data_IF_740794439312
#
_entry.id   IF_740794439312
#
_cell.length_a   1.000
_cell.length_b   1.000
_cell.length_c   1.000
_cell.angle_alpha   90.00
_cell.angle_beta   90.00
_cell.angle_gamma   90.00
#
_symmetry.space_group_name_H-M   'P 1'
#
loop_
_entity.id
_entity.type
_entity.pdbx_description
1 polymer ?
#
# COMPACT_ATOMS: atom_id res chain seq x y z
N UNK A 1 -14.48 27.12 18.64
CA UNK A 1 -14.82 26.20 18.90
C UNK A 1 -15.60 25.18 17.83
N UNK A 2 -16.48 25.59 17.82
CA UNK A 2 -17.58 25.14 16.75
C UNK A 2 -17.28 24.80 15.33
N UNK A 3 -17.11 26.56 14.72
CA UNK A 3 -16.35 26.62 13.81
C UNK A 3 -14.85 25.27 13.68
N UNK A 4 -13.66 25.40 14.19
CA UNK A 4 -12.84 24.18 14.08
C UNK A 4 -13.22 22.26 14.22
N UNK A 5 -14.59 22.55 14.97
CA UNK A 5 -15.30 20.98 14.52
C UNK A 5 -16.13 20.63 13.55
N UNK A 6 -16.35 21.70 13.06
CA UNK A 6 -16.88 21.65 11.50
C UNK A 6 -16.26 21.46 10.21
N UNK A 7 -15.07 22.18 10.29
CA UNK A 7 -13.57 21.92 9.65
C UNK A 7 -13.52 20.58 9.53
N UNK A 8 -13.28 19.90 10.86
CA UNK A 8 -12.10 18.98 11.35
C UNK A 8 -13.10 17.30 10.56
N UNK A 9 -14.39 17.61 11.07
CA UNK A 9 -15.23 16.70 9.92
C UNK A 9 -15.54 16.61 8.93
N UNK A 10 -15.39 17.62 7.84
CA UNK A 10 -15.41 17.88 6.61
C UNK A 10 -14.55 17.23 5.84
N UNK A 11 -13.05 17.73 6.67
CA UNK A 11 -11.48 16.93 6.15
C UNK A 11 -11.31 15.67 6.51
N UNK A 12 -12.42 14.97 7.71
CA UNK A 12 -12.32 13.66 7.60
C UNK A 12 -12.58 12.76 6.27
N UNK A 13 -14.28 13.37 6.14
CA UNK A 13 -15.30 13.36 4.71
C UNK A 13 -14.45 13.10 3.45
N UNK A 14 -13.78 14.34 3.44
CA UNK A 14 -12.89 14.25 2.25
C UNK A 14 -11.63 13.30 2.55
N UNK A 15 -11.00 13.02 3.30
CA UNK A 15 -10.34 11.88 3.08
C UNK A 15 -10.72 10.24 2.83
N UNK A 16 -11.72 10.32 3.66
CA UNK A 16 -12.40 8.62 3.04
C UNK A 16 -12.78 9.07 1.45
N UNK A 17 -13.24 9.82 1.18
CA UNK A 17 -13.67 10.02 -0.11
C UNK A 17 -11.73 9.83 -0.72
N UNK A 18 -11.20 10.49 -0.67
CA UNK A 18 -9.99 10.37 -1.39
C UNK A 18 -9.50 8.76 -1.57
N UNK A 19 -9.34 8.17 -0.22
CA UNK A 19 -9.17 6.93 -0.49
C UNK A 19 -9.70 5.74 -1.50
N UNK A 20 -11.27 6.15 -1.36
CA UNK A 20 -12.26 5.75 -2.29
C UNK A 20 -11.87 5.43 -3.76
N UNK A 21 -11.82 7.33 -4.35
CA UNK A 21 -11.74 7.57 -5.00
C UNK A 21 -10.06 7.22 -6.08
N UNK A 22 -8.62 7.14 -4.67
CA UNK A 22 -7.72 6.26 -5.05
C UNK A 22 -7.83 4.93 -5.77
N UNK A 23 -8.41 4.07 -5.26
CA UNK A 23 -8.48 3.04 -6.14
C UNK A 23 -9.83 2.85 -7.03
N UNK A 24 -10.78 3.67 -7.33
CA UNK A 24 -11.53 3.81 -8.40
C UNK A 24 -10.48 4.56 -9.35
N UNK A 25 -10.07 5.54 -9.28
CA UNK A 25 -9.56 6.52 -10.26
C UNK A 25 -7.72 5.78 -10.71
N UNK A 26 -7.12 5.65 -9.87
CA UNK A 26 -5.81 5.55 -9.48
C UNK A 26 -5.43 3.77 -9.58
N UNK A 27 -6.11 3.03 -10.79
CA UNK A 27 -5.95 1.40 -11.27
C UNK A 27 -4.90 1.71 -12.06
N UNK A 28 -4.32 2.78 -12.72
CA UNK A 28 -3.35 2.51 -13.21
C UNK A 28 -2.16 3.71 -13.42
N UNK A 29 -0.68 3.43 -13.35
CA UNK A 29 0.18 4.45 -13.74
C UNK A 29 -0.21 5.36 -14.75
N UNK A 30 -0.34 4.56 -15.96
CA UNK A 30 -0.39 5.87 -16.79
C UNK A 30 -2.01 7.08 -17.00
N UNK A 31 -3.29 7.00 -16.15
CA UNK A 31 -4.04 7.62 -15.82
C UNK A 31 -4.22 8.88 -15.18
N UNK A 32 -3.66 9.44 -16.76
CA UNK A 32 -2.73 11.49 -16.67
C UNK A 32 -3.93 12.11 -15.92
N UNK A 33 -5.03 12.36 -16.35
CA UNK A 33 -5.86 13.31 -15.79
C UNK A 33 -5.98 12.72 -13.96
N UNK A 34 -6.65 11.22 -13.76
CA UNK A 34 -7.47 10.92 -12.96
C UNK A 34 -5.51 10.66 -11.75
N UNK A 35 -4.80 10.54 -11.99
CA UNK A 35 -3.49 10.44 -11.36
C UNK A 35 -3.09 12.35 -10.75
N UNK A 36 -3.60 13.23 -11.54
CA UNK A 36 -3.43 14.83 -11.65
C UNK A 36 -4.30 15.12 -10.81
N UNK A 37 -5.45 14.50 -10.38
CA UNK A 37 -6.62 15.45 -9.94
C UNK A 37 -6.65 14.50 -8.42
N UNK A 38 -5.73 12.89 -8.34
CA UNK A 38 -5.20 12.93 -7.07
C UNK A 38 -4.46 13.33 -6.38
N UNK A 39 -3.48 13.92 -6.98
CA UNK A 39 -1.80 14.63 -6.67
C UNK A 39 -2.52 15.96 -6.41
N UNK A 40 -3.31 16.83 -6.83
CA UNK A 40 -4.06 17.85 -6.20
C UNK A 40 -5.14 17.96 -5.40
N UNK A 41 -5.57 16.97 -4.98
CA UNK A 41 -6.59 16.59 -3.95
C UNK A 41 -5.22 16.34 -2.74
N UNK A 42 -4.06 15.83 -3.01
CA UNK A 42 -3.54 15.22 -2.47
C UNK A 42 -2.47 16.92 -1.26
N UNK A 43 -2.48 17.74 -2.12
CA UNK A 43 -1.74 18.51 -1.88
C UNK A 43 -2.57 19.36 -0.16
N UNK A 44 -3.71 19.48 -0.88
CA UNK A 44 -4.58 19.73 -0.04
C UNK A 44 -4.91 19.46 1.49
N UNK A 45 -4.85 17.54 0.90
CA UNK A 45 -4.71 16.76 2.33
C UNK A 45 -3.58 16.84 3.19
N UNK A 46 -2.36 17.10 2.98
CA UNK A 46 -0.88 17.70 3.33
C UNK A 46 -1.06 18.64 4.02
N UNK A 47 -1.75 19.44 3.68
CA UNK A 47 -1.28 20.93 4.24
C UNK A 47 -2.31 21.15 5.24
N UNK A 48 -3.81 20.41 5.67
CA UNK A 48 -4.45 19.91 6.46
C UNK A 48 -3.78 19.17 7.62
N UNK A 49 -3.13 18.06 7.06
CA UNK A 49 -2.50 16.96 8.37
C UNK A 49 -1.17 17.70 9.07
N UNK A 50 -0.58 18.50 7.67
CA UNK A 50 0.54 19.45 8.92
C UNK A 50 0.20 20.15 9.15
N UNK A 51 -1.25 21.31 9.62
CA UNK A 51 -1.20 21.65 10.54
C UNK A 51 -2.01 20.95 11.75
N UNK A 52 -3.13 20.07 11.81
CA UNK A 52 -3.40 19.02 12.36
C UNK A 52 -2.17 18.66 13.84
N UNK A 53 -1.03 18.05 12.71
CA UNK A 53 0.67 17.29 13.68
C UNK A 53 1.51 18.46 14.30
N UNK A 54 1.09 19.94 13.65
CA UNK A 54 2.04 20.76 14.29
C UNK A 54 2.13 20.83 15.60
N UNK A 55 1.39 20.22 16.59
CA UNK A 55 1.38 20.31 18.50
C UNK A 55 1.62 19.09 18.67
N UNK A 56 2.07 17.98 17.81
CA UNK A 56 2.36 17.11 18.57
C UNK A 56 3.53 16.81 18.76
N UNK A 57 3.83 16.40 19.83
CA UNK A 57 5.38 16.18 20.21
C UNK A 57 5.50 14.65 20.14
N UNK A 58 6.89 14.78 18.52
CA UNK A 58 6.62 12.89 18.32
C UNK A 58 7.45 12.35 19.01
N UNK A 59 6.98 11.29 19.34
CA UNK A 59 7.65 9.97 20.07
C UNK A 59 8.72 9.31 18.98
N UNK A 60 9.83 8.51 19.30
CA UNK A 60 10.86 7.98 19.26
C UNK A 60 10.58 7.14 17.15
N UNK A 61 9.53 6.23 17.60
CA UNK A 61 8.76 6.17 16.13
C UNK A 61 8.40 6.95 15.01
N UNK A 62 7.72 7.79 15.45
CA UNK A 62 7.21 8.79 14.96
C UNK A 62 8.41 9.55 14.05
N UNK A 63 9.08 9.94 14.64
CA UNK A 63 10.21 10.95 14.48
C UNK A 63 11.48 9.63 13.35
N UNK A 64 11.58 9.00 13.06
CA UNK A 64 12.32 7.64 12.81
C UNK A 64 11.32 7.67 11.33
N UNK A 65 9.59 7.58 11.22
CA UNK A 65 8.89 7.92 10.30
C UNK A 65 8.93 8.71 9.47
N UNK A 66 9.45 10.34 9.91
CA UNK A 66 8.89 10.68 9.34
C UNK A 66 10.80 11.03 8.61
N UNK A 67 11.50 11.17 9.56
CA UNK A 67 12.40 10.79 8.93
C UNK A 67 12.99 10.13 7.53
N UNK A 68 12.19 9.05 7.62
CA UNK A 68 12.08 8.19 6.35
C UNK A 68 11.16 9.10 5.51
N UNK A 69 9.83 9.30 5.81
CA UNK A 69 8.94 9.29 4.55
C UNK A 69 10.30 10.94 3.79
N UNK A 70 10.47 11.53 4.77
CA UNK A 70 11.45 13.03 3.65
C UNK A 70 12.25 12.48 3.22
N UNK A 71 13.29 11.42 3.48
CA UNK A 71 14.07 10.34 2.81
C UNK A 71 13.44 9.89 1.99
N UNK A 72 12.19 9.18 1.60
CA UNK A 72 12.00 9.26 0.54
C UNK A 72 11.55 9.99 -0.71
N UNK A 73 10.63 11.05 -0.03
CA UNK A 73 10.40 12.43 -1.05
C UNK A 73 11.35 13.06 -1.20
N UNK A 74 12.48 13.44 -0.32
CA UNK A 74 13.89 13.81 -0.95
C UNK A 74 14.76 13.19 -2.08
N UNK A 75 14.24 11.86 -1.95
CA UNK A 75 15.25 11.04 -2.75
C UNK A 75 15.31 11.67 -4.81
N UNK A 76 13.83 11.32 -4.99
CA UNK A 76 13.88 11.49 -6.53
C UNK A 76 14.22 13.25 -6.72
N UNK A 77 14.19 13.98 -5.46
CA UNK A 77 14.58 15.62 -6.19
C UNK A 77 16.05 15.35 -6.28
N UNK A 78 16.92 14.43 -5.38
CA UNK A 78 18.34 14.57 -5.10
C UNK A 78 18.62 14.24 -6.26
N UNK A 79 17.69 13.29 -7.03
CA UNK A 79 18.31 12.71 -8.60
C UNK A 79 18.23 13.69 -9.65
N UNK A 80 17.07 14.80 -9.71
CA UNK A 80 17.14 15.74 -10.74
C UNK A 80 18.03 17.01 -10.13
N UNK A 81 19.13 16.91 -9.21
CA UNK A 81 19.91 18.05 -8.97
C UNK A 81 21.49 17.73 -10.30
N UNK A 82 21.06 19.41 -11.11
CA UNK A 82 21.72 19.00 -12.13
C UNK A 82 23.31 19.25 -11.63
N UNK A 83 24.66 18.14 -12.25
CA UNK A 83 25.39 18.64 -12.06
C UNK A 83 26.15 19.43 -13.23
N UNK A 84 27.58 19.69 -12.79
CA UNK A 84 28.87 19.92 -13.79
C UNK A 84 29.13 18.73 -14.48
N UNK A 85 29.21 19.36 -15.86
CA UNK A 85 30.26 18.10 -16.90
C UNK A 85 30.96 17.12 -16.50
N UNK A 86 31.86 17.55 -15.50
CA UNK A 86 33.11 17.19 -14.98
C UNK A 86 32.77 16.16 -13.99
N UNK A 87 31.65 16.64 -13.01
CA UNK A 87 31.03 15.94 -11.96
C UNK A 87 30.28 14.82 -12.42
N UNK A 88 29.10 14.75 -13.79
CA UNK A 88 28.61 13.43 -14.02
C UNK A 88 29.19 13.02 -14.76
N UNK A 89 30.27 13.05 -15.63
CA UNK A 89 31.20 12.44 -16.75
C UNK A 89 32.00 11.14 -16.02
N UNK A 90 31.83 11.18 -14.43
CA UNK A 90 32.76 10.22 -13.65
C UNK A 90 31.67 9.44 -13.08
N UNK A 91 30.34 9.51 -13.12
CA UNK A 91 29.33 8.54 -12.96
C UNK A 91 29.34 7.43 -13.54
N UNK A 92 28.46 6.32 -12.78
CA UNK A 92 28.95 5.08 -13.67
C UNK A 92 27.77 4.96 -15.16
N UNK A 93 28.59 4.45 -16.13
CA UNK A 93 27.93 4.04 -17.06
C UNK A 93 27.49 5.66 -18.19
N UNK A 94 28.26 6.80 -18.03
CA UNK A 94 27.74 7.82 -18.74
C UNK A 94 28.59 8.26 -20.05
N UNK A 95 29.90 7.39 -20.35
CA UNK A 95 30.87 7.56 -21.18
C UNK A 95 30.14 8.08 -22.42
N UNK A 96 29.33 6.80 -23.19
CA UNK A 96 28.31 7.05 -23.96
C UNK A 96 27.56 8.19 -24.44
N UNK A 97 27.27 8.60 -23.17
CA UNK A 97 26.40 9.86 -22.88
C UNK A 97 27.44 11.21 -23.38
N UNK A 98 28.80 11.12 -23.19
CA UNK A 98 29.41 12.34 -23.05
C UNK A 98 30.08 11.89 -24.63
N UNK A 99 30.48 10.96 -25.33
CA UNK A 99 30.53 10.67 -26.58
C UNK A 99 29.74 11.15 -27.67
N UNK A 100 28.45 11.26 -27.39
CA UNK A 100 27.24 11.38 -28.13
C UNK A 100 27.49 12.86 -28.38
N UNK A 101 27.75 14.01 -27.26
CA UNK A 101 27.48 15.28 -27.04
C UNK A 101 28.97 15.55 -28.15
N UNK A 102 30.32 14.75 -27.92
CA UNK A 102 31.36 15.14 -28.40
C UNK A 102 31.02 15.07 -29.93
N UNK A 103 30.75 14.04 -30.51
CA UNK A 103 30.47 13.96 -31.88
C UNK A 103 29.29 14.63 -32.30
N UNK A 104 28.15 15.06 -32.03
CA UNK A 104 27.77 16.70 -32.58
C UNK A 104 28.43 17.90 -31.94
N UNK A 105 29.57 17.76 -31.51
CA UNK A 105 30.50 19.08 -31.50
C UNK A 105 29.43 19.88 -30.91
N UNK A 106 29.13 19.25 -29.77
CA UNK A 106 28.19 20.51 -28.81
C UNK A 106 28.83 19.95 -27.70
N UNK A 107 28.86 21.45 -26.70
CA UNK A 107 29.18 21.40 -25.53
C UNK A 107 28.77 20.33 -24.36
N UNK A 108 29.09 19.71 -23.33
CA UNK A 108 28.40 18.94 -22.85
C UNK A 108 27.38 19.87 -21.57
N UNK A 109 26.28 19.59 -21.23
CA UNK A 109 25.65 20.26 -20.61
C UNK A 109 25.44 20.25 -19.27
N UNK A 110 24.62 20.40 -18.25
CA UNK A 110 24.59 20.22 -16.80
C UNK A 110 23.30 19.07 -16.88
N UNK A 111 24.00 17.98 -16.47
CA UNK A 111 22.55 16.46 -16.37
C UNK A 111 22.25 16.12 -14.48
N UNK A 112 21.30 15.87 -14.53
CA UNK A 112 21.03 15.05 -13.11
C UNK A 112 21.51 14.02 -13.07
N UNK A 113 21.65 12.93 -12.03
CA UNK A 113 21.99 11.56 -12.18
C UNK A 113 20.95 11.22 -12.43
N UNK A 114 19.78 11.57 -12.77
CA UNK A 114 18.58 10.67 -13.34
C UNK A 114 19.03 10.86 -14.97
N UNK A 115 18.64 9.34 -15.56
CA UNK A 115 18.96 9.59 -16.81
C UNK A 115 17.66 9.96 -17.48
N UNK A 116 16.33 9.78 -16.67
CA UNK A 116 15.10 10.35 -16.71
C UNK A 116 14.45 10.92 -16.15
N UNK A 117 14.93 12.61 -16.59
CA UNK A 117 14.32 13.64 -15.52
C UNK A 117 13.03 13.83 -15.49
N UNK A 118 12.50 13.70 -16.42
CA UNK A 118 11.03 14.16 -16.73
C UNK A 118 10.32 12.82 -15.92
N UNK A 119 10.35 11.64 -16.08
CA UNK A 119 9.57 10.51 -15.27
C UNK A 119 10.21 10.59 -13.61
N UNK A 120 11.49 10.67 -13.63
CA UNK A 120 11.67 10.93 -11.98
C UNK A 120 10.90 12.02 -11.64
N UNK A 121 10.59 13.26 -12.00
CA UNK A 121 9.59 14.34 -12.10
C UNK A 121 8.29 13.94 -12.01
N UNK A 122 7.99 13.12 -12.47
CA UNK A 122 6.60 12.57 -12.35
C UNK A 122 6.47 10.97 -11.20
N UNK A 123 7.24 10.72 -10.85
CA UNK A 123 7.82 9.84 -9.91
C UNK A 123 7.39 10.65 -8.28
N UNK A 124 7.99 11.66 -8.17
CA UNK A 124 8.12 12.69 -7.69
C UNK A 124 6.60 12.89 -7.06
N UNK A 125 5.80 13.69 -8.04
CA UNK A 125 4.17 13.65 -8.01
C UNK A 125 3.34 12.35 -7.60
N UNK A 126 3.78 11.46 -8.30
CA UNK A 126 3.19 10.25 -7.36
C UNK A 126 3.28 9.94 -6.54
N UNK A 127 4.25 10.61 -6.08
CA UNK A 127 4.50 10.78 -3.66
C UNK A 127 3.31 11.11 -3.46
N UNK A 128 2.79 12.33 -4.05
CA UNK A 128 1.99 12.98 -3.00
C UNK A 128 0.93 12.17 -2.41
N UNK A 129 -0.07 11.37 -3.49
CA UNK A 129 -1.42 10.90 -2.57
C UNK A 129 -0.67 9.83 -1.24
N UNK A 130 0.25 8.83 -1.39
CA UNK A 130 0.73 8.51 -0.91
C UNK A 130 1.18 8.54 0.76
N UNK A 131 2.34 9.82 0.30
CA UNK A 131 1.97 11.08 1.60
C UNK A 131 0.92 11.25 2.15
N UNK A 132 0.24 11.95 1.33
CA UNK A 132 -1.31 12.42 1.94
C UNK A 132 -2.27 11.62 3.05
N UNK A 133 -2.23 10.45 2.81
CA UNK A 133 -2.36 9.24 2.92
C UNK A 133 -2.35 8.90 4.11
N UNK A 134 -0.75 8.82 4.17
CA UNK A 134 -0.09 8.45 5.50
C UNK A 134 0.03 9.40 6.71
N UNK A 135 0.27 11.01 6.25
CA UNK A 135 0.17 11.75 7.23
C UNK A 135 -1.50 11.98 7.65
N UNK A 136 -2.32 12.04 7.07
CA UNK A 136 -3.97 12.63 7.25
C UNK A 136 -4.27 11.24 8.25
N UNK A 137 -3.78 9.92 8.20
CA UNK A 137 -4.19 8.85 9.06
C UNK A 137 -3.58 8.95 10.29
N UNK A 138 -2.47 9.53 10.06
CA UNK A 138 -2.29 9.60 11.97
C UNK A 138 -2.52 10.35 12.52
N UNK A 139 -3.68 11.11 11.87
CA UNK A 139 -4.43 12.48 12.77
C UNK A 139 -5.99 11.66 12.97
N UNK A 140 -6.42 10.39 12.54
CA UNK A 140 -7.61 10.15 12.74
C UNK A 140 -7.76 10.04 13.83
N UNK A 141 -8.70 9.87 14.53
CA UNK A 141 -9.53 9.19 15.90
C UNK A 141 -10.02 7.91 15.91
N UNK A 142 -9.73 6.85 16.35
CA UNK A 142 -10.36 5.63 16.81
C UNK A 142 -11.49 5.21 15.20
N UNK A 143 -12.25 6.20 15.75
CA UNK A 143 -13.43 6.01 15.22
C UNK A 143 -13.02 6.59 13.13
N UNK A 144 -12.64 7.19 13.00
CA UNK A 144 -12.16 7.51 11.56
C UNK A 144 -11.55 6.64 10.99
N UNK A 145 -10.25 5.70 12.27
CA UNK A 145 -9.56 5.02 11.31
C UNK A 145 -10.66 3.68 11.54
N UNK A 146 -11.49 3.38 11.99
CA UNK A 146 -12.81 2.57 11.77
C UNK A 146 -13.22 2.44 10.08
N UNK A 147 -13.70 4.06 10.15
CA UNK A 147 -14.42 4.46 8.84
C UNK A 147 -13.69 4.13 7.76
N UNK A 148 -12.07 4.50 7.72
CA UNK A 148 -11.45 4.52 6.71
C UNK A 148 -11.07 2.87 6.43
N UNK A 149 -11.07 1.92 7.38
CA UNK A 149 -11.37 0.43 6.91
C UNK A 149 -12.26 0.22 6.49
N UNK A 150 -13.37 1.01 6.71
CA UNK A 150 -14.43 0.38 6.07
C UNK A 150 -14.69 0.91 4.72
N UNK A 151 -14.05 2.05 4.44
CA UNK A 151 -14.06 2.90 3.02
C UNK A 151 -13.16 1.71 1.81
N UNK A 152 -11.91 1.03 2.86
CA UNK A 152 -11.09 0.17 2.10
C UNK A 152 -11.69 -0.95 1.70
N UNK A 153 -12.74 -1.32 2.52
CA UNK A 153 -13.44 -2.89 2.40
C UNK A 153 -14.81 -2.37 1.32
N UNK A 154 -15.13 -1.69 1.57
CA UNK A 154 -16.02 -1.07 0.57
C UNK A 154 -15.49 -1.00 -0.94
N UNK A 155 -14.22 -0.55 -1.28
CA UNK A 155 -13.60 -0.21 -2.38
C UNK A 155 -13.45 -1.23 -2.82
N UNK A 156 -13.01 -2.73 -1.95
CA UNK A 156 -12.32 -3.72 -2.47
C UNK A 156 -13.51 -4.77 -2.67
N UNK A 157 -14.75 -4.31 -2.04
CA UNK A 157 -16.46 -5.13 -2.98
C UNK A 157 -16.90 -4.76 -3.76
N UNK A 158 -16.63 -3.23 -3.87
CA UNK A 158 -17.13 -3.01 -5.74
C UNK A 158 -16.17 -3.39 -6.45
N UNK A 159 -14.78 -2.98 -5.99
CA UNK A 159 -13.80 -3.70 -7.35
C UNK A 159 -13.64 -5.18 -7.63
N UNK A 160 -14.32 -6.07 -6.49
CA UNK A 160 -14.43 -7.66 -6.66
C UNK A 160 -15.90 -7.50 -7.45
N UNK A 161 -16.95 -7.57 -7.06
CA UNK A 161 -18.11 -6.79 -8.00
C UNK A 161 -17.77 -6.81 -9.19
N UNK A 162 -17.46 -5.77 -9.61
CA UNK A 162 -16.80 -5.08 -11.07
C UNK A 162 -15.94 -6.28 -11.34
N UNK A 163 -15.29 -6.67 -10.83
CA UNK A 163 -14.19 -8.23 -11.55
C UNK A 163 -14.27 -9.19 -12.24
N UNK A 164 -15.60 -9.30 -11.08
CA UNK A 164 -16.66 -10.60 -11.13
C UNK A 164 -17.08 -10.59 -12.85
N UNK A 165 -17.79 -9.18 -12.94
CA UNK A 165 -18.47 -9.41 -14.39
C UNK A 165 -17.20 -9.53 -15.51
N UNK A 166 -16.31 -8.48 -15.18
CA UNK A 166 -15.35 -8.82 -15.95
C UNK A 166 -14.55 -10.36 -16.10
N UNK A 167 -14.57 -10.93 -15.21
CA UNK A 167 -13.97 -12.13 -15.41
C UNK A 167 -15.31 -12.85 -16.41
N UNK A 168 -16.42 -12.76 -15.81
CA UNK A 168 -17.54 -13.54 -16.75
C UNK A 168 -18.03 -12.98 -17.71
N UNK A 169 -17.75 -11.74 -18.25
CA UNK A 169 -18.01 -11.27 -19.80
C UNK A 169 -16.61 -11.39 -20.81
N UNK A 170 -15.58 -12.01 -20.25
CA UNK A 170 -14.44 -12.31 -21.07
C UNK A 170 -14.27 -11.77 -22.29
N UNK A 171 -14.45 -10.21 -21.60
CA UNK A 171 -13.71 -9.27 -23.00
C UNK A 171 -13.53 -7.69 -22.88
N UNK A 172 -12.88 -7.52 -23.48
CA UNK A 172 -12.11 -5.90 -23.42
C UNK A 172 -13.92 -4.58 -22.81
N UNK A 173 -15.18 -5.24 -23.25
CA UNK A 173 -16.44 -3.66 -23.10
C UNK A 173 -16.27 -3.38 -21.46
N UNK A 174 -15.69 -4.05 -20.45
CA UNK A 174 -15.75 -3.53 -19.31
C UNK A 174 -14.74 -3.24 -18.54
N UNK A 175 -13.46 -3.04 -19.11
CA UNK A 175 -11.91 -2.35 -19.04
C UNK A 175 -11.87 -1.56 -19.06
N UNK A 176 -11.88 -0.82 -18.06
CA UNK A 176 -11.50 0.84 -17.86
C UNK A 176 -10.30 1.37 -18.87
N UNK A 177 -9.23 0.00 -19.18
CA UNK A 177 -8.01 0.79 -19.10
C UNK A 177 -7.34 0.02 -20.66
N UNK A 178 -6.88 0.69 -21.37
CA UNK A 178 -6.97 0.33 -22.84
C UNK A 178 -5.61 -1.16 -23.02
N UNK A 179 -4.94 -1.11 -22.26
CA UNK A 179 -3.79 -2.39 -21.88
C UNK A 179 -4.41 -2.98 -20.40
N UNK A 180 -5.32 -4.29 -20.68
CA UNK A 180 -5.95 -5.19 -18.85
C UNK A 180 -5.89 -6.47 -19.59
N UNK A 181 -5.37 -7.17 -17.87
CA UNK A 181 -5.72 -8.56 -18.58
C UNK A 181 -7.58 -9.20 -18.49
N UNK A 182 -7.20 -8.82 -20.02
CA UNK A 182 -9.02 -9.19 -20.44
C UNK A 182 -8.72 -10.82 -20.64
N UNK A 183 -9.73 -11.04 -20.05
CA UNK A 183 -10.42 -12.71 -19.00
C UNK A 183 -9.77 -12.56 -17.57
N UNK A 184 -9.38 -11.98 -16.94
CA UNK A 184 -9.19 -11.63 -15.42
C UNK A 184 -9.81 -11.32 -14.93
N UNK A 185 -10.26 -10.94 -13.76
CA UNK A 185 -10.63 -10.23 -12.71
C UNK A 185 -9.87 -9.12 -12.14
N UNK A 186 -9.89 -7.72 -12.79
CA UNK A 186 -9.11 -6.72 -12.66
C UNK A 186 -9.43 -5.73 -11.79
N UNK A 187 -11.26 -5.48 -11.97
CA UNK A 187 -12.05 -3.95 -10.91
C UNK A 187 -11.41 -3.02 -11.62
N UNK A 188 -10.88 -2.02 -10.65
CA UNK A 188 -10.82 -0.95 -11.20
C UNK A 188 -9.15 -0.54 -11.54
N UNK A 189 -8.50 -1.59 -11.51
CA UNK A 189 -7.21 -2.04 -11.59
C UNK A 189 -6.55 -2.41 -13.37
N UNK A 190 -5.92 -2.05 -13.97
CA UNK A 190 -5.19 -2.62 -15.14
C UNK A 190 -4.48 -3.75 -14.94
N UNK A 191 -4.16 -4.41 -13.86
CA UNK A 191 -3.49 -5.16 -13.32
C UNK A 191 -4.25 -6.62 -13.00
N UNK A 192 -4.18 -7.72 -13.07
CA UNK A 192 -5.41 -8.39 -12.07
C UNK A 192 -4.51 -8.37 -10.55
N UNK A 193 -2.63 -8.35 -10.38
CA UNK A 193 -2.35 -8.93 -9.17
C UNK A 193 -2.54 -7.46 -8.79
N UNK A 194 -2.67 -6.15 -9.20
CA UNK A 194 -3.17 -5.40 -8.12
C UNK A 194 -4.46 -5.46 -7.51
N UNK A 195 -5.62 -5.94 -8.51
CA UNK A 195 -6.64 -6.14 -7.27
C UNK A 195 -6.73 -7.34 -6.61
N UNK A 196 -5.80 -8.52 -6.93
CA UNK A 196 -5.47 -9.53 -5.65
C UNK A 196 -4.52 -8.54 -4.30
N UNK A 197 -3.88 -7.65 -5.22
CA UNK A 197 -3.36 -6.88 -3.77
C UNK A 197 -3.82 -5.81 -3.04
N UNK A 198 -5.29 -5.66 -3.42
CA UNK A 198 -6.30 -4.69 -2.46
C UNK A 198 -7.63 -5.71 -1.56
N UNK A 199 -7.36 -6.37 -2.41
CA UNK A 199 -8.66 -7.98 -1.50
C UNK A 199 -6.84 -8.44 -0.44
N UNK A 200 -5.89 -8.46 -0.86
CA UNK A 200 -5.19 -9.37 0.50
C UNK A 200 -5.36 -7.91 1.24
N UNK A 201 -5.39 -7.03 1.31
CA UNK A 201 -5.35 -5.83 2.42
C UNK A 201 -6.62 -5.57 2.74
N UNK A 202 -7.56 -5.68 2.05
CA UNK A 202 -8.94 -5.81 2.74
C UNK A 202 -9.55 -7.12 3.43
N UNK A 203 -8.56 -8.33 3.11
CA UNK A 203 -8.90 -8.96 4.68
C UNK A 203 -8.48 -8.87 6.41
N UNK A 204 -7.48 -8.44 6.13
CA UNK A 204 -7.24 -8.14 7.92
C UNK A 204 -8.07 -6.59 8.06
N UNK A 205 -8.30 -5.62 7.11
CA UNK A 205 -9.55 -5.30 7.44
C UNK A 205 -10.64 -5.34 7.99
N UNK A 206 -11.28 -6.31 7.05
CA UNK A 206 -12.39 -6.47 7.16
C UNK A 206 -12.51 -7.43 8.58
N UNK A 207 -11.27 -8.12 8.93
CA UNK A 207 -11.44 -9.13 10.27
C UNK A 207 -11.76 -8.68 11.54
N UNK A 208 -10.62 -6.81 11.34
CA UNK A 208 -10.16 -5.93 12.15
C UNK A 208 -12.04 -5.41 12.31
N UNK A 209 -12.38 -4.82 11.42
CA UNK A 209 -13.70 -3.96 11.58
C UNK A 209 -14.67 -5.32 12.79
N UNK A 210 -15.04 -6.48 11.90
CA UNK A 210 -15.92 -7.11 12.86
C UNK A 210 -15.08 -7.73 14.37
N UNK A 211 -14.08 -7.48 14.47
CA UNK A 211 -13.26 -8.09 15.81
C UNK A 211 -13.59 -7.04 16.73
N UNK A 212 -13.89 -5.56 16.48
CA UNK A 212 -13.64 -4.57 17.01
C UNK A 212 -15.25 -4.20 17.08
N UNK A 213 -16.30 -4.89 16.68
CA UNK A 213 -17.60 -4.38 16.77
C UNK A 213 -17.95 -4.56 17.94
N UNK A 214 -19.22 -3.28 18.21
CA UNK A 214 -19.54 -3.33 19.25
C UNK A 214 -20.92 -2.98 18.91
N UNK A 215 -22.15 -3.37 19.30
CA UNK A 215 -23.67 -3.66 19.27
C UNK A 215 -24.09 -2.20 20.17
N UNK A 216 -23.86 -2.04 21.25
CA UNK A 216 -24.88 -1.43 21.80
C UNK A 216 -24.12 -0.05 22.17
N UNK A 217 -25.03 0.65 22.95
CA UNK A 217 -24.70 2.26 23.45
C UNK A 217 -23.68 1.63 24.81
N UNK A 218 -23.92 0.61 25.21
CA UNK A 218 -22.61 0.55 26.97
C UNK A 218 -21.61 -0.02 26.26
N UNK A 219 -21.48 -0.55 24.88
CA UNK A 219 -19.92 -0.60 24.09
C UNK A 219 -19.73 -2.53 24.51
N UNK A 220 -20.87 -3.18 24.26
CA UNK A 220 -20.63 -4.20 24.08
C UNK A 220 -20.42 -4.96 23.46
N UNK A 221 -19.26 -5.62 23.33
CA UNK A 221 -19.00 -6.75 21.84
C UNK A 221 -20.19 -7.45 21.24
N UNK A 222 -19.81 -7.53 19.86
CA UNK A 222 -20.80 -8.65 19.37
C UNK A 222 -20.18 -10.07 19.79
N UNK A 223 -21.11 -11.13 20.14
CA UNK A 223 -20.92 -12.37 20.52
C UNK A 223 -19.74 -13.10 19.47
N UNK A 224 -19.49 -14.05 20.32
CA UNK A 224 -17.93 -15.02 19.66
C UNK A 224 -18.50 -15.22 18.02
N UNK A 225 -19.89 -16.10 18.30
CA UNK A 225 -20.55 -16.73 16.97
C UNK A 225 -20.92 -15.79 16.25
N UNK A 226 -21.39 -14.89 16.25
CA UNK A 226 -22.38 -13.45 15.20
C UNK A 226 -20.53 -13.51 14.21
N UNK A 227 -19.29 -12.95 15.22
CA UNK A 227 -17.97 -12.72 15.03
C UNK A 227 -17.68 -13.81 13.37
N UNK A 228 -17.72 -14.88 13.63
CA UNK A 228 -17.47 -15.77 12.95
C UNK A 228 -18.57 -15.63 12.02
N UNK A 229 -20.01 -16.05 11.97
CA UNK A 229 -20.89 -15.68 11.12
C UNK A 229 -20.61 -14.57 10.27
N UNK A 230 -20.19 -13.60 10.16
CA UNK A 230 -19.79 -12.44 9.23
C UNK A 230 -18.33 -12.86 8.91
N UNK A 231 -17.29 -12.83 9.77
CA UNK A 231 -16.10 -13.21 8.82
C UNK A 231 -15.79 -14.34 8.51
N UNK A 232 -16.35 -15.57 8.42
CA UNK A 232 -16.07 -16.43 7.50
C UNK A 232 -16.55 -16.19 6.14
N UNK A 233 -17.69 -16.32 5.89
CA UNK A 233 -18.37 -15.93 4.58
C UNK A 233 -17.13 -15.02 3.82
N UNK A 234 -17.49 -13.43 4.63
CA UNK A 234 -17.00 -12.54 4.10
C UNK A 234 -15.33 -12.87 3.42
N UNK A 235 -14.19 -13.55 4.34
CA UNK A 235 -12.89 -13.54 4.24
C UNK A 235 -13.14 -14.64 2.85
N UNK A 236 -14.06 -15.95 2.93
CA UNK A 236 -14.32 -16.62 1.74
C UNK A 236 -14.30 -15.93 0.30
N UNK A 237 -15.40 -15.06 0.15
CA UNK A 237 -15.74 -13.86 -0.95
C UNK A 237 -14.31 -13.12 -1.58
N UNK A 238 -13.97 -12.65 -0.17
CA UNK A 238 -12.65 -11.56 -0.58
C UNK A 238 -11.86 -12.74 -1.29
N UNK A 239 -11.38 -14.44 -1.16
CA UNK A 239 -10.97 -14.96 -0.82
C UNK A 239 -10.87 -15.84 -2.78
N UNK A 240 -12.57 -15.99 -2.63
CA UNK A 240 -12.86 -16.67 -4.01
C UNK A 240 -12.80 -15.27 -5.48
N UNK A 241 -12.72 -13.92 -5.02
CA UNK A 241 -11.87 -12.86 -5.58
C UNK A 241 -10.86 -13.53 -6.11
N UNK A 242 -9.65 -13.49 -5.29
CA UNK A 242 -8.49 -14.06 -5.52
C UNK A 242 -8.33 -15.26 -6.36
N UNK A 243 -9.26 -16.05 -6.25
CA UNK A 243 -9.17 -17.42 -7.75
C UNK A 243 -9.61 -16.72 -9.09
N UNK A 244 -10.63 -15.99 -9.08
CA UNK A 244 -10.90 -14.82 -10.04
C UNK A 244 -9.95 -13.89 -11.16
N UNK A 245 -8.88 -13.24 -10.06
CA UNK A 245 -7.46 -12.60 -10.45
C UNK A 245 -6.46 -13.45 -11.37
N UNK A 246 -6.51 -14.85 -10.83
CA UNK A 246 -5.73 -15.75 -11.79
C UNK A 246 -4.19 -15.42 -11.10
N UNK A 247 -4.06 -14.48 -9.93
CA UNK A 247 -3.06 -14.54 -9.77
C UNK A 247 -2.31 -15.61 -8.71
N UNK A 248 -1.32 -16.00 -9.26
CA UNK A 248 -0.68 -17.06 -8.53
C UNK A 248 0.26 -16.66 -6.95
N UNK A 249 0.59 -15.46 -6.65
CA UNK A 249 1.40 -14.80 -5.87
C UNK A 249 -0.43 -14.64 -4.92
N UNK A 250 -1.38 -13.96 -5.07
CA UNK A 250 -2.19 -13.37 -5.00
C UNK A 250 -3.04 -14.70 -4.09
N UNK A 251 -3.31 -15.49 -4.53
CA UNK A 251 -3.88 -17.06 -4.36
C UNK A 251 -2.67 -17.63 -2.73
N UNK A 252 -1.20 -17.54 -3.14
CA UNK A 252 -0.85 -18.19 -1.71
C UNK A 252 -0.84 -17.37 -0.94
N UNK A 253 -0.53 -16.17 -0.97
CA UNK A 253 -0.71 -14.97 -0.03
C UNK A 253 -1.83 -14.89 0.76
N UNK A 254 -3.34 -15.15 -0.30
CA UNK A 254 -4.42 -15.66 0.08
C UNK A 254 -4.81 -16.29 1.52
N UNK A 255 -3.97 -17.35 1.15
CA UNK A 255 -4.25 -18.28 2.20
C UNK A 255 -3.66 -17.72 3.54
N UNK A 256 -2.23 -17.52 3.53
CA UNK A 256 -2.00 -16.41 4.83
C UNK A 256 -2.54 -15.75 5.24
N UNK A 257 -3.13 -14.81 4.54
CA UNK A 257 -4.06 -13.81 4.24
C UNK A 257 -5.59 -13.99 5.40
N UNK A 258 -5.70 -15.18 5.00
CA UNK A 258 -7.43 -16.01 5.85
C UNK A 258 -6.93 -16.50 7.18
N UNK A 259 -5.90 -17.02 7.14
CA UNK A 259 -5.66 -17.56 7.83
C UNK A 259 -5.74 -16.46 9.42
N UNK A 260 -4.63 -15.70 9.21
CA UNK A 260 -4.00 -14.59 9.90
C UNK A 260 -5.28 -13.46 10.64
N UNK A 261 -6.08 -13.84 9.35
CA UNK A 261 -7.08 -12.91 9.58
C UNK A 261 -8.06 -13.15 10.07
N UNK A 262 -8.11 -14.57 10.21
CA UNK A 262 -9.13 -15.77 11.34
C UNK A 262 -8.50 -15.58 12.75
N UNK A 263 -7.38 -15.27 12.87
CA UNK A 263 -6.64 -15.38 14.17
C UNK A 263 -6.95 -13.61 14.98
N UNK A 264 -7.03 -12.73 13.65
CA UNK A 264 -7.62 -11.47 14.54
C UNK A 264 -9.03 -11.71 15.03
N UNK A 265 -9.56 -11.86 14.11
CA UNK A 265 -10.99 -12.25 14.88
C UNK A 265 -11.30 -13.12 15.87
N UNK A 266 -10.41 -13.88 16.38
CA UNK A 266 -10.26 -15.00 17.43
C UNK A 266 -9.91 -13.98 18.56
N UNK A 267 -8.79 -13.55 18.99
CA UNK A 267 -7.86 -13.07 20.15
C UNK A 267 -8.64 -11.40 19.67
N UNK A 268 -9.27 -10.71 19.04
CA UNK A 268 -9.85 -9.71 19.83
C UNK A 268 -11.48 -9.88 21.24
N UNK A 269 -10.96 -11.63 21.26
CA UNK A 269 -12.07 -11.70 22.51
C UNK A 269 -12.17 -12.95 23.58
N UNK A 270 -10.47 -12.92 23.52
CA UNK A 270 -10.09 -13.55 24.80
C UNK A 270 -10.32 -15.07 24.81
N UNK A 271 -11.26 -15.86 24.31
CA UNK A 271 -11.24 -17.03 24.04
C UNK A 271 -10.67 -18.07 23.06
N UNK A 272 -10.64 -19.29 23.37
CA UNK A 272 -10.03 -20.39 22.72
C UNK A 272 -10.03 -20.48 21.17
N UNK A 273 -9.77 -20.91 20.37
CA UNK A 273 -9.94 -21.80 19.25
C UNK A 273 -10.40 -23.10 19.31
N UNK A 274 -11.78 -23.44 19.03
CA UNK A 274 -12.08 -24.52 18.86
C UNK A 274 -11.70 -25.35 17.42
N UNK A 275 -11.20 -26.32 17.99
CA UNK A 275 -10.35 -27.24 16.97
C UNK A 275 -11.10 -27.31 15.50
N UNK A 276 -12.61 -27.47 15.80
CA UNK A 276 -13.78 -27.37 14.78
C UNK A 276 -13.80 -26.15 13.63
N UNK A 277 -13.73 -25.23 14.21
CA UNK A 277 -13.75 -24.25 13.51
C UNK A 277 -12.16 -23.71 13.01
N UNK A 278 -11.47 -23.94 13.11
CA UNK A 278 -9.93 -24.40 11.96
C UNK A 278 -10.28 -25.13 11.20
N UNK A 279 -10.76 -26.04 11.67
CA UNK A 279 -11.26 -27.69 10.47
C UNK A 279 -12.32 -27.26 9.71
N UNK A 280 -13.31 -26.47 10.56
CA UNK A 280 -14.35 -25.94 9.25
C UNK A 280 -13.52 -25.16 8.33
N UNK A 281 -12.63 -23.65 8.68
CA UNK A 281 -12.45 -22.89 7.88
C UNK A 281 -11.07 -23.64 7.09
N UNK A 282 -10.37 -24.79 7.39
CA UNK A 282 -9.50 -25.61 6.38
C UNK A 282 -10.18 -26.40 5.57
N UNK A 283 -11.13 -26.97 6.02
CA UNK A 283 -12.46 -27.58 5.07
C UNK A 283 -12.77 -26.79 4.06
N UNK A 284 -13.40 -25.72 4.32
CA UNK A 284 -14.02 -24.09 3.32
C UNK A 284 -13.04 -24.01 2.34
N UNK A 285 -11.59 -23.94 3.05
CA UNK A 285 -11.08 -23.47 2.05
C UNK A 285 -10.17 -24.17 0.95
N UNK A 286 -10.33 -26.27 1.14
CA UNK A 286 -10.19 -27.28 0.64
C UNK A 286 -11.67 -27.55 0.02
N UNK A 287 -12.69 -27.10 0.63
CA UNK A 287 -14.07 -27.20 -0.52
C UNK A 287 -13.89 -26.31 -1.83
N UNK A 288 -13.39 -24.56 -1.37
CA UNK A 288 -13.50 -24.05 -2.02
C UNK A 288 -12.00 -24.02 -3.51
N UNK A 289 -11.50 -24.40 -3.31
CA UNK A 289 -10.21 -25.20 -3.63
C UNK A 289 -10.62 -26.22 -5.15
N UNK A 290 -11.43 -27.35 -4.12
CA UNK A 290 -11.73 -28.94 -5.35
C UNK A 290 -12.65 -28.13 -6.21
N UNK A 291 -14.02 -27.15 -5.17
CA UNK A 291 -14.89 -26.27 -6.40
C UNK A 291 -14.42 -26.07 -7.54
N UNK A 292 -13.18 -24.58 -7.20
CA UNK A 292 -12.61 -24.23 -8.82
C UNK A 292 -11.92 -25.53 -9.36
N UNK A 293 -11.62 -26.11 -8.81
CA UNK A 293 -11.46 -26.87 -9.68
C UNK A 293 -11.99 -27.66 -10.68
N UNK A 294 -13.26 -28.33 -10.07
CA UNK A 294 -14.08 -29.12 -10.55
C UNK A 294 -15.34 -28.22 -11.40
N UNK A 295 -15.43 -27.10 -11.28
CA UNK A 295 -16.07 -25.80 -12.23
C UNK A 295 -15.47 -25.59 -13.62
N UNK A 296 -14.03 -26.26 -13.32
CA UNK A 296 -13.28 -25.35 -14.85
C UNK A 296 -12.62 -24.15 -14.44
N UNK A 297 -13.43 -23.43 -13.39
CA UNK A 297 -12.76 -22.23 -13.06
C UNK A 297 -11.35 -21.62 -12.63
N UNK A 298 -10.83 -23.54 -12.32
CA UNK A 298 -9.63 -23.75 -11.26
C UNK A 298 -8.73 -24.08 -12.17
N UNK A 299 -8.99 -24.84 -13.46
CA UNK A 299 -8.25 -25.32 -14.39
C UNK A 299 -8.33 -24.28 -15.68
N UNK A 300 -9.35 -22.84 -15.70
CA UNK A 300 -8.93 -22.00 -16.57
C UNK A 300 -8.36 -20.78 -16.04
N UNK A 301 -8.36 -20.31 -14.30
CA UNK A 301 -7.52 -19.90 -13.51
C UNK A 301 -5.78 -20.23 -13.49
N UNK A 302 -5.75 -21.77 -13.61
CA UNK A 302 -4.45 -22.37 -13.66
C UNK A 302 -4.09 -22.52 -14.86
N UNK A 303 -4.53 -22.46 -15.79
CA UNK A 303 -3.93 -22.60 -17.23
C UNK A 303 -3.59 -21.19 -17.85
N UNK A 304 -4.34 -20.23 -17.56
CA UNK A 304 -4.24 -18.94 -17.81
C UNK A 304 -3.06 -18.03 -16.74
N UNK A 305 -2.96 -18.99 -15.14
CA UNK A 305 -2.02 -18.91 -14.37
C UNK A 305 -0.77 -19.49 -15.18
N UNK A 306 -0.58 -21.01 -16.24
CA UNK A 306 0.28 -21.39 -16.69
C UNK A 306 0.60 -20.65 -18.24
N UNK A 307 -0.40 -19.42 -18.73
CA UNK A 307 0.45 -19.17 -19.83
C UNK A 307 1.43 -18.68 -19.20
N UNK A 308 2.62 -19.27 -20.06
CA UNK A 308 3.88 -19.17 -19.87
C UNK A 308 4.58 -17.55 -20.35
N UNK A 309 3.52 -16.83 -21.21
CA UNK A 309 4.24 -15.59 -21.44
C UNK A 309 4.74 -14.33 -20.53
N UNK A 310 3.88 -14.27 -18.97
CA UNK A 310 3.98 -13.28 -18.53
C UNK A 310 5.33 -13.63 -16.92
N UNK A 311 5.09 -15.16 -17.02
CA UNK A 311 6.39 -15.87 -16.04
C UNK A 311 7.48 -15.83 -17.12
N UNK A 312 7.53 -16.69 -17.85
CA UNK A 312 8.59 -16.30 -19.25
C UNK A 312 9.22 -14.82 -19.19
N UNK A 313 8.27 -13.41 -19.21
CA UNK A 313 9.21 -12.10 -19.19
C UNK A 313 9.76 -12.09 -17.84
N UNK A 314 9.08 -12.16 -16.59
CA UNK A 314 9.76 -12.17 -15.51
C UNK A 314 10.88 -12.64 -15.05
N UNK A 315 10.88 -14.00 -15.52
CA UNK A 315 12.27 -14.73 -16.02
C UNK A 315 13.44 -14.11 -16.39
N UNK A 316 12.85 -13.51 -17.69
CA UNK A 316 13.81 -12.81 -18.38
C UNK A 316 14.45 -11.40 -17.79
N UNK A 317 13.68 -10.75 -17.65
CA UNK A 317 13.68 -9.46 -16.75
C UNK A 317 14.26 -8.96 -15.32
N UNK A 318 14.26 -9.98 -14.46
CA UNK A 318 14.88 -10.19 -13.44
C UNK A 318 16.25 -10.13 -13.20
N UNK A 319 17.03 -10.56 -13.97
CA UNK A 319 18.71 -10.92 -14.13
C UNK A 319 19.30 -9.48 -14.93
N UNK A 320 18.32 -8.94 -16.15
CA UNK A 320 18.63 -7.89 -16.41
C UNK A 320 18.87 -6.45 -16.11
N UNK A 321 17.22 -6.57 -15.16
CA UNK A 321 17.33 -5.50 -14.07
C UNK A 321 18.51 -5.56 -13.01
N UNK A 322 18.81 -7.05 -12.37
CA UNK A 322 19.88 -6.91 -11.75
C UNK A 322 21.29 -6.63 -12.19
N UNK A 323 21.29 -6.97 -13.57
CA UNK A 323 22.82 -5.89 -14.11
C UNK A 323 23.21 -4.84 -14.43
N UNK A 324 21.73 -3.90 -14.92
CA UNK A 324 21.87 -2.92 -14.75
C UNK A 324 21.71 -2.22 -13.50
N UNK A 325 21.27 -2.62 -12.25
CA UNK A 325 21.37 -1.87 -11.21
C UNK A 325 22.82 -1.99 -10.50
N UNK A 326 23.47 -2.90 -11.26
CA UNK A 326 25.26 -3.11 -11.30
C UNK A 326 25.90 -2.00 -12.01
N UNK A 327 25.46 -1.93 -13.08
CA UNK A 327 26.03 -1.29 -13.99
C UNK A 327 25.66 0.30 -13.66
N UNK A 328 24.42 0.89 -12.68
CA UNK A 328 24.50 2.14 -12.34
C UNK A 328 24.68 2.70 -10.82
N UNK A 329 25.07 1.05 -10.32
CA UNK A 329 25.52 1.69 -8.60
C UNK A 329 26.45 2.67 -8.57
N UNK A 330 26.68 2.96 -7.67
CA UNK A 330 25.67 3.58 -6.32
C UNK A 330 24.26 4.67 -6.60
N UNK A 331 24.63 4.99 -7.63
CA UNK A 331 23.29 5.92 -7.12
C UNK A 331 22.24 6.20 -8.12
N UNK A 332 22.23 4.86 -8.49
CA UNK A 332 20.85 4.09 -9.65
C UNK A 332 20.70 5.01 -11.19
N UNK A 333 19.74 4.90 -12.11
CA UNK A 333 19.33 5.46 -12.85
C UNK A 333 18.40 6.23 -12.94
N UNK A 334 17.49 6.76 -12.19
CA UNK A 334 16.39 7.34 -11.63
C UNK A 334 15.05 7.05 -11.51
N UNK A 335 14.48 7.19 -10.70
CA UNK A 335 13.19 6.99 -10.50
C UNK A 335 12.02 7.20 -12.01
N UNK A 336 11.55 5.91 -12.04
CA UNK A 336 10.70 5.52 -13.50
C UNK A 336 11.65 5.58 -15.10
N UNK A 337 13.22 5.51 -14.60
CA UNK A 337 13.94 5.10 -15.57
C UNK A 337 13.74 3.27 -15.96
N UNK A 338 13.20 2.29 -14.93
CA UNK A 338 13.61 1.04 -15.88
C UNK A 338 12.86 0.76 -17.22
N UNK A 339 11.57 1.52 -17.58
CA UNK A 339 11.48 0.84 -18.89
C UNK A 339 12.79 1.42 -20.03
N UNK A 340 13.23 2.04 -20.09
CA UNK A 340 14.23 2.97 -20.87
C UNK A 340 15.61 1.94 -20.75
N UNK A 341 16.12 1.82 -19.81
CA UNK A 341 16.90 1.59 -19.77
C UNK A 341 16.83 0.00 -19.83
N UNK A 342 15.64 -1.00 -19.43
CA UNK A 342 15.19 -2.00 -19.99
C UNK A 342 15.65 -1.93 -21.39
N UNK A 343 14.61 -1.58 -22.17
CA UNK A 343 14.72 -1.22 -23.39
C UNK A 343 16.51 -0.84 -24.07
N UNK A 344 17.48 -0.31 -23.48
CA UNK A 344 18.93 0.04 -23.59
C UNK A 344 19.33 -1.23 -24.17
N UNK A 345 18.84 -1.70 -22.64
CA UNK A 345 19.46 -3.24 -22.55
C UNK A 345 19.10 -4.53 -23.27
N UNK A 346 18.01 -4.24 -23.78
CA UNK A 346 17.28 -5.19 -24.59
C UNK A 346 17.46 -5.53 -26.10
N UNK A 347 18.30 -4.77 -26.60
CA UNK A 347 18.77 -4.94 -28.26
C UNK A 347 18.99 -6.45 -28.27
N UNK A 348 19.39 -7.11 -27.71
CA UNK A 348 19.83 -8.73 -27.67
C UNK A 348 18.18 -9.76 -27.76
N UNK A 349 17.40 -9.11 -26.93
CA UNK A 349 15.91 -10.08 -26.77
C UNK A 349 15.37 -9.53 -27.66
N UNK A 350 14.52 -10.45 -28.56
CA UNK A 350 13.38 -10.23 -29.39
C UNK A 350 12.40 -10.58 -28.85
N UNK A 351 11.57 -9.64 -27.71
CA UNK A 351 10.58 -9.36 -26.94
C UNK A 351 9.46 -9.53 -27.67
N UNK A 352 8.99 -9.70 -29.09
CA UNK A 352 8.24 -9.53 -30.19
C UNK A 352 7.41 -8.46 -30.28
N UNK A 353 6.04 -8.50 -29.35
CA UNK A 353 5.24 -7.79 -29.82
C UNK A 353 4.50 -7.37 -28.02
N UNK A 354 5.91 -7.86 -26.69
CA UNK A 354 5.35 -8.01 -25.74
C UNK A 354 6.19 -6.58 -25.01
N UNK A 355 5.36 -6.13 -24.05
CA UNK A 355 5.92 -4.78 -23.61
C UNK A 355 5.98 -4.81 -22.38
N UNK A 356 7.22 -4.87 -21.77
CA UNK A 356 7.42 -5.00 -19.99
C UNK A 356 7.66 -3.76 -19.69
N UNK A 357 7.27 -2.88 -18.94
CA UNK A 357 6.91 -1.76 -17.96
C UNK A 357 7.28 -1.60 -16.96
N UNK A 358 7.82 -2.61 -16.29
CA UNK A 358 8.04 -2.56 -15.00
C UNK A 358 9.12 -3.78 -14.56
N UNK A 359 9.55 -4.42 -13.71
CA UNK A 359 10.83 -5.33 -13.38
C UNK A 359 9.76 -6.80 -12.93
N UNK A 360 8.40 -6.68 -12.72
CA UNK A 360 7.79 -7.18 -11.72
C UNK A 360 8.40 -7.83 -10.60
N UNK A 361 9.37 -7.11 -9.82
CA UNK A 361 9.69 -6.83 -8.90
C UNK A 361 10.31 -5.71 -8.03
N UNK A 362 9.16 -4.77 -6.80
CA UNK A 362 9.66 -3.89 -6.55
C UNK A 362 11.17 -3.06 -6.16
N UNK A 363 11.72 -4.39 -5.30
CA UNK A 363 12.91 -4.04 -4.79
C UNK A 363 14.42 -4.19 -6.22
N UNK A 364 13.75 -4.77 -7.04
CA UNK A 364 14.87 -4.95 -8.18
C UNK A 364 14.85 -3.96 -8.98
N UNK A 365 13.42 -3.12 -9.13
CA UNK A 365 13.63 -2.20 -9.84
C UNK A 365 14.10 -1.02 -8.87
N UNK A 366 13.64 -1.06 -7.96
CA UNK A 366 14.33 0.65 -6.32
C UNK A 366 15.81 0.13 -6.44
N UNK A 367 16.43 -0.85 -6.95
CA UNK A 367 17.74 -1.66 -6.95
C UNK A 367 18.60 -0.34 -8.00
N UNK A 368 17.52 -0.40 -9.50
CA UNK A 368 17.99 0.19 -10.77
C UNK A 368 17.82 1.74 -10.36
N UNK A 369 16.80 1.96 -9.75
CA UNK A 369 16.38 3.40 -10.02
C UNK A 369 16.94 4.05 -9.19
N UNK A 370 17.60 3.59 -7.63
CA UNK A 370 17.72 4.34 -6.67
C UNK A 370 19.00 3.81 -6.26
N UNK A 371 19.32 3.00 -6.26
CA UNK A 371 20.92 2.25 -6.03
C UNK A 371 20.59 1.97 -4.27
N UNK A 372 22.06 2.55 -3.71
CA UNK A 372 22.67 2.49 -2.60
C UNK A 372 21.54 3.40 -1.50
N UNK A 373 21.31 4.58 -2.07
CA UNK A 373 19.87 5.07 -1.39
C UNK A 373 18.72 4.49 -1.29
N UNK A 374 18.32 3.67 -2.02
CA UNK A 374 16.88 3.11 -2.37
C UNK A 374 17.17 1.83 -1.26
N UNK A 375 18.45 1.41 -1.39
CA UNK A 375 18.64 0.27 -0.36
C UNK A 375 18.40 0.68 1.37
N UNK A 376 18.84 1.70 1.40
CA UNK A 376 18.70 2.62 2.86
C UNK A 376 17.91 2.95 3.08
N UNK A 377 16.68 3.41 2.32
CA UNK A 377 15.15 3.41 2.98
C UNK A 377 14.39 2.52 3.16
N UNK A 378 14.79 1.23 2.13
CA UNK A 378 13.70 0.05 2.39
C UNK A 378 14.56 -0.49 3.34
N UNK A 379 15.43 -0.95 3.74
CA UNK A 379 15.95 -1.56 5.34
C UNK A 379 16.09 -0.39 6.29
N UNK A 380 15.96 0.46 6.14
CA UNK A 380 15.23 1.58 7.29
C UNK A 380 13.60 1.25 7.67
N UNK A 381 12.69 1.14 6.36
CA UNK A 381 11.33 1.01 6.71
C UNK A 381 11.20 -0.56 7.16
N UNK A 382 11.73 -1.06 6.52
CA UNK A 382 11.91 -2.56 7.01
C UNK A 382 12.09 -2.80 8.88
N UNK A 383 13.12 -2.18 9.02
CA UNK A 383 13.58 -2.20 10.82
C UNK A 383 12.33 -1.30 11.16
N UNK A 384 12.03 -0.32 10.76
CA UNK A 384 10.69 -0.02 11.38
C UNK A 384 9.40 -0.45 11.50
N UNK A 385 9.14 -0.93 10.26
CA UNK A 385 7.77 -2.07 9.97
C UNK A 385 7.97 -3.11 11.05
N UNK A 386 9.50 -4.03 11.41
CA UNK A 386 9.49 -5.13 12.20
C UNK A 386 9.23 -4.76 13.79
N UNK A 387 9.37 -4.16 14.26
CA UNK A 387 9.83 -3.14 15.47
C UNK A 387 8.40 -2.43 15.67
N UNK A 388 7.55 -2.25 14.76
CA UNK A 388 6.39 -1.63 15.14
C UNK A 388 5.43 -2.95 15.34
N UNK A 389 5.39 -3.99 14.62
CA UNK A 389 4.74 -5.25 13.97
C UNK A 389 5.44 -6.30 15.61
N UNK A 390 6.49 -5.88 15.78
CA UNK A 390 6.64 -6.89 17.51
C UNK A 390 5.76 -6.14 18.19
N UNK A 391 5.85 -5.63 18.66
CA UNK A 391 4.83 -4.39 19.51
C UNK A 391 3.36 -4.87 19.55
N UNK A 392 2.91 -5.00 18.56
CA UNK A 392 1.14 -5.12 18.17
C UNK A 392 1.35 -6.46 18.73
N UNK A 393 1.92 -7.46 18.33
CA UNK A 393 2.10 -8.50 17.92
C UNK A 393 2.18 -9.14 19.61
N UNK A 394 3.33 -8.58 20.18
CA UNK A 394 3.22 -8.75 21.98
C UNK A 394 2.26 -8.11 22.74
N UNK A 395 1.53 -7.08 22.54
CA UNK A 395 0.42 -6.17 22.96
C UNK A 395 -0.99 -6.97 23.50
N UNK A 396 -0.92 -6.48 24.78
CA UNK A 396 -2.39 -7.10 25.17
C UNK A 396 -3.68 -7.16 24.58
N UNK A 397 -4.50 -7.90 24.28
CA UNK A 397 -5.66 -7.81 23.40
C UNK A 397 -6.68 -6.10 23.90
N UNK A 398 -6.71 -5.60 22.82
CA UNK A 398 -7.22 -4.11 22.55
C UNK A 398 -7.44 -4.21 21.66
N UNK A 399 -8.31 -2.83 21.00
CA UNK A 399 -8.79 -2.56 19.65
C UNK A 399 -7.69 -1.80 18.86
N UNK A 400 -6.86 -1.21 19.86
CA UNK A 400 -5.79 -0.65 19.09
C UNK A 400 -4.84 -1.37 18.80
N UNK A 401 -4.76 -2.15 19.57
CA UNK A 401 -3.72 -3.92 18.95
C UNK A 401 -4.37 -4.40 17.86
N UNK A 402 -5.56 -4.66 18.16
CA UNK A 402 -5.97 -5.25 16.98
C UNK A 402 -5.85 -4.89 15.52
N UNK A 403 -5.96 -3.21 15.39
CA UNK A 403 -6.21 -2.35 14.43
C UNK A 403 -4.29 -2.58 14.17
N UNK A 404 -3.06 -2.26 14.83
CA UNK A 404 -2.15 -2.11 14.66
C UNK A 404 -1.55 -4.02 13.83
N UNK A 405 -1.78 -4.88 14.74
CA UNK A 405 -1.87 -6.63 13.72
C UNK A 405 -2.51 -6.43 12.50
N UNK A 406 -3.77 -6.15 12.32
CA UNK A 406 -4.23 -6.08 10.72
C UNK A 406 -3.33 -5.31 9.87
N UNK A 407 -3.04 -4.04 10.67
CA UNK A 407 -2.59 -3.05 9.43
C UNK A 407 -0.87 -3.46 8.98
N UNK A 408 -0.03 -3.95 10.08
CA UNK A 408 0.85 -4.82 10.30
C UNK A 408 1.05 -5.65 9.29
N UNK A 409 0.11 -6.27 9.24
CA UNK A 409 -0.23 -7.70 8.60
C UNK A 409 -0.05 -6.89 7.08
N UNK A 410 -1.16 -6.10 6.60
CA UNK A 410 -1.57 -5.64 5.06
C UNK A 410 -0.46 -5.32 4.45
N UNK A 411 0.80 -4.73 5.25
CA UNK A 411 1.68 -3.83 5.07
C UNK A 411 2.21 -5.41 4.55
N UNK A 412 2.87 -6.28 5.45
CA UNK A 412 4.04 -7.74 5.25
C UNK A 412 3.07 -8.62 3.87
N UNK A 413 1.73 -8.47 3.54
CA UNK A 413 1.65 -8.72 2.41
C UNK A 413 1.43 -8.10 0.93
N UNK A 414 1.61 -6.84 1.35
CA UNK A 414 2.13 -5.87 -0.07
C UNK A 414 3.58 -5.84 -0.01
N UNK A 415 4.57 -6.20 1.15
CA UNK A 415 5.65 -6.24 0.64
C UNK A 415 6.53 -7.72 0.23
N UNK A 416 5.27 -8.81 0.38
CA UNK A 416 5.39 -10.27 0.11
C UNK A 416 5.07 -10.03 -1.47
N UNK A 417 4.02 -9.53 -1.91
CA UNK A 417 3.37 -9.61 -3.10
C UNK A 417 4.56 -8.78 -3.99
N UNK A 418 5.11 -7.72 -3.19
CA UNK A 418 6.05 -6.91 -4.36
C UNK A 418 7.68 -7.42 -4.90
N UNK A 419 7.62 -8.54 -4.22
CA UNK A 419 9.11 -9.49 -4.37
C UNK A 419 8.19 -10.31 -5.72
N UNK A 420 7.48 -10.11 -6.57
CA UNK A 420 7.47 -10.91 -7.88
C UNK A 420 6.11 -9.96 -8.47
N UNK A 421 5.90 -8.72 -8.19
CA UNK A 421 5.17 -7.82 -8.87
C UNK A 421 5.04 -6.30 -8.24
N UNK A 422 5.03 -5.46 -8.75
CA UNK A 422 5.11 -4.25 -8.40
C UNK A 422 3.95 -3.05 -8.29
N UNK A 423 3.11 -3.47 -7.31
CA UNK A 423 1.79 -3.32 -6.68
C UNK A 423 1.83 -1.37 -6.10
N UNK A 424 2.62 -1.27 -5.64
CA UNK A 424 2.30 0.51 -5.43
C UNK A 424 3.10 0.93 -6.54
N UNK A 425 3.00 0.66 -7.75
CA UNK A 425 3.13 1.74 -8.66
C UNK A 425 1.95 2.15 -9.39
N UNK A 426 0.16 1.98 -8.78
CA UNK A 426 -0.31 2.62 -8.59
C UNK A 426 -1.38 3.37 -7.61
N UNK A 427 -1.80 4.15 -7.46
CA UNK A 427 -2.28 5.12 -6.26
C UNK A 427 -3.35 4.07 -5.77
N UNK A 428 -4.38 3.53 -6.48
CA UNK A 428 -5.08 2.19 -6.20
C UNK A 428 -4.48 1.89 -4.70
N UNK A 429 -3.00 0.98 -5.00
CA UNK A 429 -2.91 0.09 -3.99
C UNK A 429 -2.06 1.52 -2.97
N UNK A 430 -0.87 1.86 -3.47
CA UNK A 430 -0.16 2.81 -2.81
C UNK A 430 -1.18 4.02 -1.50
N UNK A 431 -1.85 4.39 -1.93
CA UNK A 431 -2.76 5.38 -1.08
C UNK A 431 -3.44 4.33 0.34
N UNK A 432 -4.12 2.78 -0.30
CA UNK A 432 -4.02 2.15 0.93
C UNK A 432 -3.46 1.69 1.90
N UNK A 433 -2.10 1.73 1.25
CA UNK A 433 -0.59 0.81 1.31
C UNK A 433 -0.47 2.36 3.03
N UNK A 434 0.11 3.20 2.31
CA UNK A 434 0.48 4.31 3.16
C UNK A 434 -0.20 4.33 4.25
N UNK A 435 -1.83 4.18 3.96
CA UNK A 435 -3.04 4.11 5.36
C UNK A 435 -2.65 3.37 6.15
N UNK A 436 -2.42 2.28 5.63
CA UNK A 436 -2.11 1.04 6.41
C UNK A 436 -0.50 1.30 7.15
N UNK A 437 0.51 1.73 6.58
CA UNK A 437 1.50 2.08 7.49
C UNK A 437 1.63 3.09 8.43
N UNK A 438 0.61 4.23 8.15
CA UNK A 438 -0.11 5.14 9.40
C UNK A 438 -0.54 4.17 11.07
N UNK A 439 -2.00 3.51 10.17
CA UNK A 439 -2.10 2.91 11.57
C UNK A 439 -1.38 2.10 12.02
N UNK A 440 -0.52 0.91 11.52
CA UNK A 440 0.34 0.48 12.36
C UNK A 440 1.25 0.78 13.42
N UNK A 441 1.73 2.33 12.78
CA UNK A 441 2.54 3.19 13.46
C UNK A 441 1.52 3.86 14.60
N UNK A 442 0.50 4.56 14.58
CA UNK A 442 -0.53 5.27 15.10
C UNK A 442 -0.93 4.05 16.98
N UNK A 443 -0.86 2.78 16.50
CA UNK A 443 -1.01 2.19 17.17
C UNK A 443 -0.47 1.42 17.78
N UNK A 444 1.01 1.89 17.96
CA UNK A 444 2.47 1.87 18.68
C UNK A 444 2.46 2.60 19.66
N UNK A 445 2.09 3.88 18.91
CA UNK A 445 2.67 5.25 19.70
C UNK A 445 1.89 5.81 20.86
N UNK A 446 -0.02 5.26 20.61
CA UNK A 446 -0.54 5.45 21.11
C UNK A 446 -0.77 7.15 21.29
N UNK A 447 -0.71 7.85 20.13
CA UNK A 447 -0.94 9.03 19.60
C UNK A 447 -1.83 9.69 20.46
N UNK A 448 -1.48 10.20 21.62
CA UNK A 448 -2.42 10.99 22.55
C UNK A 448 -3.31 12.11 21.90
N UNK A 449 -4.27 12.66 21.26
CA UNK A 449 -5.22 13.45 20.31
C UNK A 449 -5.14 14.43 21.33
N UNK A 450 -4.74 15.78 21.04
CA UNK A 450 -4.81 16.67 22.09
C UNK A 450 -6.02 17.35 22.42
N UNK A 451 -6.92 16.42 22.55
CA UNK A 451 -8.33 16.95 23.22
C UNK A 451 -8.65 16.69 24.50
N UNK A 452 -7.58 16.09 25.32
CA UNK A 452 -8.27 16.00 26.68
C UNK A 452 -7.14 16.35 27.57
N UNK A 453 -6.10 17.02 27.54
CA UNK A 453 -5.26 17.85 28.86
C UNK A 453 -5.66 19.42 29.12
N UNK A 454 -6.70 19.77 28.10
CA UNK A 454 -7.07 21.03 28.35
C UNK A 454 -8.81 20.83 29.14
N UNK A 455 -8.88 19.95 29.81
CA UNK A 455 -10.37 19.88 30.73
C UNK A 455 -9.68 19.21 31.93
N UNK A 456 -8.41 18.67 32.29
CA UNK A 456 -8.03 17.93 33.79
C UNK A 456 -7.26 18.60 34.63
N UNK A 457 -7.05 20.09 34.18
CA UNK A 457 -6.33 20.91 34.92
C UNK A 457 -7.11 21.56 35.64
N UNK A 458 -8.32 21.99 35.35
CA UNK A 458 -9.54 22.84 36.01
C UNK A 458 -10.64 22.55 37.27
N UNK A 459 -10.02 21.30 37.66
CA UNK A 459 -10.65 20.73 38.65
C UNK A 459 -10.12 20.39 40.16
N UNK A 460 -8.89 20.60 40.04
CA UNK A 460 -8.28 20.33 41.48
C UNK A 460 -7.33 22.23 41.85
N UNK A 461 -8.55 22.52 42.88
CA UNK A 461 -8.30 23.91 43.61
C UNK A 461 -9.59 24.43 44.05
N UNK A 462 -10.61 23.44 44.95
CA UNK A 462 -11.51 24.34 45.63
C UNK A 462 -12.04 23.33 46.39
N UNK A 463 -11.82 23.03 47.64
CA UNK A 463 -12.16 22.39 48.59
C UNK A 463 -11.38 22.49 49.97
N UNK A 464 -12.40 23.42 51.23
CA UNK A 464 -12.27 23.08 52.05
C UNK A 464 -11.72 24.71 52.74
N UNK A 465 -12.03 25.96 53.05
CA UNK A 465 -11.86 26.15 54.18
C UNK A 465 -13.33 26.31 55.41
N UNK A 466 -12.86 25.86 56.19
CA UNK A 466 -13.27 25.51 57.35
C UNK A 466 -13.16 26.87 57.97
N UNK A 467 -14.68 27.04 58.53
CA UNK A 467 -14.20 28.80 59.35
C UNK A 467 -14.13 27.80 60.67
N UNK A 468 -12.82 28.38 61.91
CA UNK A 468 -12.46 28.50 63.41
C UNK A 468 -13.24 29.71 63.93
N UNK A 469 -14.22 29.14 65.05
CA UNK A 469 -14.51 29.59 65.80
C UNK A 469 -13.75 29.45 67.38
N UNK A 470 -13.09 30.55 67.94
CA UNK A 470 -12.98 30.35 69.31
C UNK A 470 -11.99 31.71 69.57
#
# INVERSE_FOLDING_TARGET
MKALRVVSHHAEKAFLAFVLLAVVLGGSGRAAFANLFLQLAAIALIAIAAWRLRGIVPTRALRWSFLLLAAIIALPLVQLIRLDPDIWRLMPDRGWIAEGFAQLDVDAPWLGISLTPGATLAAWFHLLPPVAAFLFALTLDPRGQRRALGVLLVAAMISLALGTLQFAAASPSLHFHAISNVGSATGFFANRNHLATLLLMAMPASATLIATWRVDRKGDAIPQRRRWLLAGPLLLLLFSGLLMTGSRAGFGLGIAAMLLSLLIVRRGSGGGLPVSLALVAAVTCVAVIVLAYVSGLGTRAVAEAASLSTDELRIVAAPITAELGWRYFPFGSGFGSFETMFKSAGGAVNLGQYYVNHAHNDYLELWLEAGAAGIVVIVGFLILWLGTTRLHWRAPPGDAATLGKAASMAVGLVLLHSVVDFPLRTLGAAVPFAMMCAFALAASVGVATPARHARGELRIHVRNATPQRA
#
